data_IF_987637696718
#
_entry.id   IF_987637696718
#
_cell.length_a   1.000
_cell.length_b   1.000
_cell.length_c   1.000
_cell.angle_alpha   90.00
_cell.angle_beta   90.00
_cell.angle_gamma   90.00
#
_symmetry.space_group_name_H-M   'P 1'
#
loop_
_entity.id
_entity.type
_entity.pdbx_description
1 polymer ?
#
# COMPACT_ATOMS: atom_id res chain seq x y z
N UNK A 1 16.05 -0.33 7.33
CA UNK A 1 17.11 -0.93 8.93
C UNK A 1 15.79 -1.49 9.69
N UNK A 2 16.40 -2.47 10.19
CA UNK A 2 15.56 -2.65 11.69
C UNK A 2 16.08 -2.49 12.87
N UNK A 3 14.72 -1.85 13.60
CA UNK A 3 15.15 -1.05 14.60
C UNK A 3 14.64 -1.63 16.03
N UNK A 4 13.84 -2.44 15.74
CA UNK A 4 13.08 -3.47 16.89
C UNK A 4 13.83 -4.40 17.16
N UNK A 5 14.95 -5.62 16.41
CA UNK A 5 16.27 -5.86 16.97
C UNK A 5 17.49 -5.99 15.89
N UNK A 6 18.20 -5.16 16.16
CA UNK A 6 19.28 -4.24 15.54
C UNK A 6 20.40 -5.68 15.39
N UNK A 7 20.63 -6.60 15.88
CA UNK A 7 21.19 -7.76 15.75
C UNK A 7 20.76 -9.22 16.56
N UNK A 8 21.49 -10.23 16.29
CA UNK A 8 21.42 -11.83 16.95
C UNK A 8 22.24 -11.80 18.37
N UNK A 9 21.94 -12.38 19.10
CA UNK A 9 22.80 -13.44 20.12
C UNK A 9 23.65 -14.70 19.79
N UNK A 10 24.53 -15.64 19.82
CA UNK A 10 25.24 -16.24 19.81
C UNK A 10 24.47 -17.73 19.28
N UNK A 11 23.02 -17.92 19.47
CA UNK A 11 22.31 -19.03 19.24
C UNK A 11 21.31 -18.26 17.90
N UNK A 12 21.25 -17.22 17.20
CA UNK A 12 20.30 -16.45 16.36
C UNK A 12 19.11 -16.02 16.73
N UNK A 13 19.15 -15.70 18.42
CA UNK A 13 18.14 -15.49 18.55
C UNK A 13 17.97 -13.73 18.31
N UNK A 14 16.85 -12.83 17.83
CA UNK A 14 16.99 -11.35 17.81
C UNK A 14 17.14 -10.83 19.15
N UNK A 15 18.23 -9.77 19.19
CA UNK A 15 18.06 -9.12 20.44
C UNK A 15 17.51 -7.84 20.39
N UNK A 16 16.24 -8.15 21.40
CA UNK A 16 15.18 -7.10 21.18
C UNK A 16 15.23 -6.00 22.05
N UNK A 17 14.80 -4.76 21.41
CA UNK A 17 14.67 -3.61 21.89
C UNK A 17 13.46 -3.12 23.29
N UNK A 18 13.70 -3.34 24.04
CA UNK A 18 12.82 -3.09 25.04
C UNK A 18 11.24 -2.49 24.87
N UNK A 19 11.68 -1.33 24.47
CA UNK A 19 10.35 -0.54 23.58
C UNK A 19 10.04 -0.93 22.44
N UNK A 20 10.33 -1.68 21.63
CA UNK A 20 9.76 -2.53 20.59
C UNK A 20 8.31 -3.59 20.92
N UNK A 21 8.68 -3.44 22.17
CA UNK A 21 7.01 -4.25 22.46
C UNK A 21 5.80 -2.96 22.59
N UNK A 22 6.25 -2.12 22.84
CA UNK A 22 5.25 -0.91 22.66
C UNK A 22 4.03 -1.45 23.82
N UNK A 23 4.66 -1.29 24.80
CA UNK A 23 3.42 -1.50 25.82
C UNK A 23 2.84 -0.10 26.84
N UNK A 24 3.39 0.89 27.55
CA UNK A 24 2.90 1.65 27.36
C UNK A 24 3.57 2.73 27.05
N UNK A 25 4.21 3.07 25.93
CA UNK A 25 5.10 4.09 25.11
C UNK A 25 5.03 3.59 23.74
N UNK A 26 4.03 4.59 22.62
CA UNK A 26 4.09 3.96 21.24
C UNK A 26 5.28 4.23 20.80
N UNK A 27 5.90 2.59 19.76
CA UNK A 27 7.11 2.71 18.99
C UNK A 27 7.02 2.63 17.56
N UNK A 28 7.54 3.29 17.10
CA UNK A 28 7.65 3.67 15.20
C UNK A 28 8.96 2.60 15.15
N UNK A 29 8.20 1.10 14.27
CA UNK A 29 8.63 0.08 14.24
C UNK A 29 9.42 0.02 12.40
N UNK A 30 10.27 -0.40 12.20
CA UNK A 30 10.70 -0.39 11.28
C UNK A 30 11.66 -1.98 11.14
N UNK A 31 11.11 -2.76 10.38
CA UNK A 31 10.46 -3.12 9.25
C UNK A 31 9.08 -3.10 9.92
N UNK A 32 7.67 -2.69 9.18
CA UNK A 32 6.32 -2.73 9.53
C UNK A 32 5.89 -3.91 9.51
N UNK A 33 4.62 -3.69 9.64
CA UNK A 33 3.69 -5.07 9.37
C UNK A 33 3.45 -5.41 7.84
N UNK A 34 4.18 -4.66 6.93
CA UNK A 34 4.48 -4.69 5.68
C UNK A 34 6.10 -5.23 5.47
N UNK A 35 6.82 -5.68 6.60
CA UNK A 35 8.00 -6.51 6.37
C UNK A 35 8.90 -5.87 5.66
N UNK A 36 9.95 -5.76 5.58
CA UNK A 36 11.40 -5.59 4.92
C UNK A 36 11.28 -5.72 3.76
N UNK A 37 10.54 -7.52 3.35
CA UNK A 37 10.44 -8.11 2.47
C UNK A 37 8.97 -9.01 2.40
N UNK A 38 8.11 -8.87 1.46
CA UNK A 38 7.02 -9.33 1.81
C UNK A 38 6.30 -10.47 0.46
N UNK A 39 5.13 -10.94 0.02
CA UNK A 39 4.69 -12.00 -0.79
C UNK A 39 5.30 -11.89 -1.99
N UNK A 40 6.08 -10.80 -2.29
CA UNK A 40 6.41 -10.54 -3.77
C UNK A 40 7.83 -11.35 -4.04
N UNK A 41 7.70 -12.59 -5.29
CA UNK A 41 8.80 -13.86 -4.96
C UNK A 41 10.00 -13.08 -5.33
N UNK A 42 11.34 -13.57 -4.27
CA UNK A 42 12.76 -13.17 -4.86
C UNK A 42 12.67 -13.92 -5.99
N UNK A 43 14.04 -13.98 -6.58
CA UNK A 43 14.66 -15.05 -7.52
C UNK A 43 16.15 -15.26 -7.08
N UNK A 44 17.16 -16.45 -7.64
CA UNK A 44 17.86 -17.00 -7.47
C UNK A 44 18.95 -16.94 -8.57
N UNK A 45 20.24 -16.55 -8.74
CA UNK A 45 20.83 -16.66 -10.17
C UNK A 45 22.05 -17.69 -9.31
N UNK A 46 22.18 -19.49 -9.80
CA UNK A 46 23.29 -19.90 -9.16
C UNK A 46 24.46 -19.31 -10.34
N UNK A 47 24.51 -18.51 -11.14
CA UNK A 47 26.01 -18.34 -12.04
C UNK A 47 26.71 -17.47 -11.33
N UNK A 48 26.31 -16.65 -10.12
CA UNK A 48 26.26 -15.31 -10.06
C UNK A 48 26.13 -15.54 -8.75
N UNK A 49 25.83 -16.00 -8.11
CA UNK A 49 25.68 -16.87 -6.67
C UNK A 49 24.77 -15.63 -5.99
N UNK A 50 23.68 -14.57 -6.65
CA UNK A 50 22.75 -14.24 -6.09
C UNK A 50 21.38 -14.14 -5.89
N UNK A 51 20.87 -13.46 -4.69
CA UNK A 51 19.27 -13.60 -4.24
C UNK A 51 18.94 -11.99 -4.84
N UNK A 52 18.29 -11.83 -5.26
CA UNK A 52 17.80 -10.87 -5.83
C UNK A 52 16.23 -10.53 -5.06
N UNK A 53 16.37 -9.61 -4.22
CA UNK A 53 15.10 -9.46 -3.62
C UNK A 53 14.34 -7.94 -3.40
N UNK A 54 12.89 -8.40 -3.69
CA UNK A 54 12.48 -7.01 -3.50
C UNK A 54 12.40 -6.62 -1.88
N UNK A 55 12.83 -5.21 -1.56
CA UNK A 55 13.77 -5.02 -0.64
C UNK A 55 12.48 -3.70 0.24
N UNK A 56 12.16 -3.13 0.95
CA UNK A 56 10.86 -2.11 1.13
C UNK A 56 11.53 -1.56 2.73
N UNK A 57 11.06 0.08 2.82
CA UNK A 57 10.63 0.43 4.14
C UNK A 57 9.37 1.30 4.29
N UNK A 58 8.52 0.41 5.33
CA UNK A 58 7.43 1.04 5.76
C UNK A 58 6.91 1.17 7.15
N UNK A 59 7.89 2.23 7.52
CA UNK A 59 7.68 2.37 9.24
C UNK A 59 5.64 2.04 9.46
N UNK A 60 5.88 1.93 10.76
CA UNK A 60 4.04 1.86 11.26
C UNK A 60 4.33 2.14 12.90
N UNK A 61 3.77 2.73 13.39
CA UNK A 61 3.88 3.03 14.79
C UNK A 61 2.87 2.12 15.19
N UNK A 62 3.32 1.68 16.96
CA UNK A 62 2.07 0.31 17.51
C UNK A 62 2.28 1.23 19.08
N UNK A 63 0.78 0.88 19.17
CA UNK A 63 0.54 1.10 20.66
C UNK A 63 -0.55 0.29 21.17
N UNK A 64 -0.31 -0.11 22.58
CA UNK A 64 -1.81 -0.74 22.77
C UNK A 64 -2.77 -0.75 23.21
N UNK A 65 -4.15 -0.66 22.24
CA UNK A 65 -5.25 -0.49 22.46
C UNK A 65 -5.57 -0.71 23.80
N UNK A 66 -6.45 -0.19 24.55
CA UNK A 66 -6.61 -0.56 26.35
C UNK A 66 -8.26 -0.73 25.82
N UNK A 67 -8.42 -0.48 24.94
CA UNK A 67 -10.09 -1.55 24.72
C UNK A 67 -10.24 -2.23 23.59
N UNK A 68 -8.99 -3.00 23.79
CA UNK A 68 -8.79 -4.38 23.47
C UNK A 68 -9.65 -5.55 23.97
N UNK A 69 -10.45 -6.16 23.19
CA UNK A 69 -11.44 -7.23 23.76
C UNK A 69 -10.83 -8.30 22.52
N UNK A 70 -10.71 -9.52 22.78
CA UNK A 70 -10.52 -10.61 22.03
C UNK A 70 -11.95 -10.84 21.39
N UNK A 71 -11.57 -11.09 19.97
CA UNK A 71 -12.72 -11.40 18.65
C UNK A 71 -12.08 -12.17 17.94
N UNK A 72 -12.65 -13.26 17.57
CA UNK A 72 -12.25 -14.31 16.61
C UNK A 72 -12.65 -13.84 15.27
N UNK A 73 -13.22 -12.69 14.84
CA UNK A 73 -14.20 -12.83 13.67
C UNK A 73 -13.64 -11.22 12.72
N UNK A 74 -12.45 -10.42 13.45
CA UNK A 74 -12.18 -9.25 13.19
C UNK A 74 -10.90 -9.25 13.02
N UNK A 75 -9.88 -7.90 12.80
CA UNK A 75 -9.13 -7.80 12.83
C UNK A 75 -8.68 -8.01 15.08
N UNK A 76 -7.68 -8.86 15.24
CA UNK A 76 -7.54 -9.29 16.57
C UNK A 76 -5.75 -8.88 16.82
N UNK A 77 -5.76 -7.63 16.55
CA UNK A 77 -3.92 -7.09 17.12
C UNK A 77 -4.03 -7.02 18.13
N UNK A 78 -4.70 -6.45 19.23
CA UNK A 78 -4.70 -5.42 20.59
C UNK A 78 -3.87 -4.27 20.13
N UNK A 79 -3.09 -3.76 18.90
CA UNK A 79 -2.85 -2.22 18.55
C UNK A 79 -3.90 -1.05 18.54
N UNK A 80 -3.72 -0.26 18.68
CA UNK A 80 -4.32 1.06 18.49
C UNK A 80 -3.67 1.76 17.41
N UNK A 81 -4.36 1.93 16.45
CA UNK A 81 -3.82 2.55 14.86
C UNK A 81 -4.57 3.87 14.69
N UNK A 82 -4.98 4.54 16.35
CA UNK A 82 -5.53 5.56 16.11
C UNK A 82 -4.75 6.41 17.20
N UNK A 83 -4.15 5.72 17.97
CA UNK A 83 -3.31 6.45 18.90
C UNK A 83 -2.35 7.59 18.61
N UNK A 84 -2.41 8.26 18.98
CA UNK A 84 -1.60 10.23 18.62
C UNK A 84 -1.91 10.24 17.45
N UNK A 85 -2.89 9.67 16.27
CA UNK A 85 -3.02 10.08 14.75
C UNK A 85 -4.20 11.59 15.26
N UNK A 86 -4.04 12.51 14.70
CA UNK A 86 -4.68 13.98 14.78
C UNK A 86 -6.21 13.83 13.66
N UNK A 87 -6.97 14.40 14.22
CA UNK A 87 -8.11 14.37 13.07
C UNK A 87 -8.29 14.54 12.25
N UNK A 88 -7.26 15.42 11.70
CA UNK A 88 -6.80 15.89 10.49
C UNK A 88 -5.50 16.20 10.25
N UNK A 89 -4.91 15.02 9.15
CA UNK A 89 -3.57 15.25 9.04
C UNK A 89 -3.14 16.37 8.31
N UNK A 90 -1.63 17.06 9.25
CA UNK A 90 -1.26 18.34 8.62
C UNK A 90 -0.12 17.85 7.55
N UNK A 91 -0.11 18.84 6.33
CA UNK A 91 0.84 18.78 4.70
C UNK A 91 1.87 18.28 5.38
N UNK A 92 2.97 18.90 6.33
CA UNK A 92 4.26 18.26 6.30
C UNK A 92 4.63 17.46 7.11
N UNK A 93 3.10 16.63 7.60
CA UNK A 93 3.48 15.36 8.53
C UNK A 93 3.47 14.52 7.88
N UNK A 94 2.88 14.54 6.22
CA UNK A 94 2.47 13.31 4.97
C UNK A 94 3.42 13.54 4.67
N UNK A 95 4.21 14.91 4.33
CA UNK A 95 5.70 14.79 3.49
C UNK A 95 6.57 13.86 4.23
N UNK A 96 6.62 13.99 5.90
CA UNK A 96 7.07 13.09 6.69
C UNK A 96 7.11 11.91 6.41
N UNK A 97 5.97 11.25 6.30
CA UNK A 97 5.76 10.04 6.67
C UNK A 97 6.16 9.30 5.15
N UNK A 98 5.41 10.18 4.22
CA UNK A 98 6.28 9.59 2.76
C UNK A 98 7.29 9.81 2.58
N UNK A 99 8.49 10.48 2.94
CA UNK A 99 9.93 10.78 2.76
C UNK A 99 10.04 9.15 3.69
N UNK A 100 9.45 8.89 4.74
CA UNK A 100 10.23 7.25 5.17
C UNK A 100 9.71 6.19 4.39
N UNK A 101 9.10 6.32 3.61
CA UNK A 101 8.71 5.05 2.22
C UNK A 101 9.96 4.89 1.34
N UNK A 102 10.26 3.32 1.82
CA UNK A 102 10.86 3.31 0.46
C UNK A 102 11.05 1.87 -0.46
N UNK A 103 11.24 1.76 -1.30
CA UNK A 103 11.73 0.26 -1.94
C UNK A 103 12.89 0.05 -2.89
N UNK A 104 13.62 -1.10 -3.25
CA UNK A 104 14.50 -1.22 -3.79
C UNK A 104 14.98 -2.55 -3.92
N UNK A 105 15.21 -2.93 -4.96
CA UNK A 105 15.50 -4.42 -5.41
C UNK A 105 17.30 -4.32 -5.28
N UNK A 106 17.39 -5.47 -4.16
CA UNK A 106 18.75 -5.74 -3.66
C UNK A 106 19.55 -7.25 -4.19
N UNK A 107 20.16 -6.87 -4.79
CA UNK A 107 20.94 -8.44 -5.14
C UNK A 107 21.83 -8.78 -3.73
N UNK A 108 21.52 -9.79 -3.22
CA UNK A 108 21.98 -10.18 -2.04
C UNK A 108 22.82 -11.36 -2.12
N UNK A 109 24.28 -11.36 -1.91
CA UNK A 109 24.98 -12.69 -1.55
C UNK A 109 25.33 -13.57 -0.05
N UNK A 110 24.21 -14.48 0.23
CA UNK A 110 23.83 -15.42 1.20
C UNK A 110 25.21 -15.69 2.03
N UNK A 111 26.14 -15.80 0.81
CA UNK A 111 27.76 -16.47 1.69
C UNK A 111 28.20 -15.39 2.05
N UNK A 112 28.69 -14.37 1.97
CA UNK A 112 29.34 -13.32 2.09
C UNK A 112 28.43 -12.20 3.10
N UNK A 113 26.90 -12.48 3.24
CA UNK A 113 25.68 -11.75 4.27
C UNK A 113 25.75 -10.41 4.00
N UNK A 114 26.17 -9.97 2.40
CA UNK A 114 26.10 -8.86 1.83
C UNK A 114 25.63 -8.00 0.78
N UNK A 115 25.00 -6.76 0.04
CA UNK A 115 24.39 -6.25 -0.68
C UNK A 115 25.50 -6.26 -1.86
N UNK A 116 25.46 -6.78 -3.04
CA UNK A 116 26.47 -6.88 -3.87
C UNK A 116 26.11 -5.44 -4.67
N UNK A 117 24.87 -5.23 -5.00
CA UNK A 117 24.10 -3.56 -5.52
C UNK A 117 22.55 -3.44 -5.04
N UNK A 118 22.83 -2.50 -5.33
CA UNK A 118 20.88 -1.85 -5.02
C UNK A 118 20.63 -1.21 -5.97
N UNK A 119 19.44 -1.46 -6.53
CA UNK A 119 18.70 -0.24 -7.48
C UNK A 119 17.70 0.38 -6.39
N UNK A 120 17.60 1.71 -6.18
CA UNK A 120 16.80 2.33 -5.53
C UNK A 120 15.23 2.95 -5.92
N UNK A 121 14.24 2.65 -5.78
CA UNK A 121 12.85 2.72 -6.26
C UNK A 121 12.29 4.04 -6.05
N UNK A 122 10.96 4.79 -6.20
CA UNK A 122 10.83 6.00 -6.23
C UNK A 122 9.69 5.45 -4.82
N UNK A 123 9.88 4.50 -4.26
CA UNK A 123 8.80 4.10 -3.19
C UNK A 123 8.70 2.24 -3.07
N UNK A 124 8.04 1.98 -2.17
CA UNK A 124 8.40 0.69 -1.35
C UNK A 124 6.81 -0.36 -2.28
N UNK A 125 6.96 -1.68 -1.81
CA UNK A 125 5.56 -2.31 -2.86
C UNK A 125 6.43 -2.48 -4.18
N UNK A 126 7.52 -2.90 -4.56
CA UNK A 126 7.48 -3.29 -5.97
C UNK A 126 7.19 -4.50 -6.12
N UNK A 127 7.30 -5.21 -7.42
CA UNK A 127 6.48 -6.83 -7.58
C UNK A 127 8.18 -7.64 -7.49
N UNK A 128 7.75 -9.07 -7.45
CA UNK A 128 8.46 -10.06 -7.49
C UNK A 128 9.73 -9.98 -9.08
N UNK A 129 10.33 -11.06 -8.72
CA UNK A 129 11.12 -10.84 -9.83
C UNK A 129 11.72 -11.57 -10.62
N UNK A 130 12.10 -12.30 -11.96
CA UNK A 130 13.03 -13.54 -12.06
C UNK A 130 13.97 -13.40 -12.66
N UNK A 131 15.13 -13.88 -12.02
CA UNK A 131 16.39 -14.18 -13.20
C UNK A 131 16.73 -15.52 -13.86
N UNK A 132 17.30 -14.93 -14.90
CA UNK A 132 17.68 -16.05 -16.17
C UNK A 132 19.18 -16.27 -16.43
N UNK A 133 19.18 -17.13 -17.07
CA UNK A 133 20.45 -18.17 -17.06
C UNK A 133 20.95 -16.69 -18.52
N UNK A 134 20.96 -15.50 -18.93
CA UNK A 134 21.25 -15.05 -19.66
C UNK A 134 21.71 -13.98 -18.78
N UNK A 135 22.28 -13.74 -17.58
CA UNK A 135 22.64 -13.06 -17.12
C UNK A 135 21.26 -11.62 -16.60
N UNK A 136 20.16 -11.44 -16.77
CA UNK A 136 18.89 -10.92 -16.49
C UNK A 136 18.46 -11.18 -15.50
N UNK A 137 18.07 -9.90 -15.02
CA UNK A 137 16.75 -9.60 -14.09
C UNK A 137 15.31 -9.20 -14.22
N UNK A 138 14.74 -9.88 -14.26
CA UNK A 138 13.23 -8.50 -14.41
C UNK A 138 12.57 -8.73 -13.09
N UNK A 139 12.16 -7.30 -13.20
CA UNK A 139 10.72 -6.85 -12.37
C UNK A 139 9.96 -5.71 -12.47
N UNK A 140 8.79 -6.19 -11.88
CA UNK A 140 7.52 -5.14 -12.36
C UNK A 140 7.51 -4.01 -10.91
N UNK A 141 7.34 -2.67 -11.19
CA UNK A 141 7.17 -1.82 -10.09
C UNK A 141 5.76 -1.15 -9.90
N UNK A 142 5.82 -0.93 -8.51
CA UNK A 142 4.39 -0.21 -8.55
C UNK A 142 4.47 1.06 -9.68
N UNK A 143 4.93 1.47 -10.10
CA UNK A 143 4.85 3.15 -11.07
C UNK A 143 4.07 2.68 -12.23
N UNK A 144 4.00 1.42 -12.78
CA UNK A 144 3.75 0.91 -13.83
C UNK A 144 4.74 0.45 -14.69
N UNK A 145 6.30 0.55 -14.33
CA UNK A 145 7.46 -0.20 -15.25
C UNK A 145 7.80 -1.73 -14.91
N UNK A 146 8.04 -2.14 -15.91
CA UNK A 146 8.55 -3.61 -15.91
C UNK A 146 9.70 -3.58 -16.43
N UNK A 147 11.15 -3.94 -15.93
CA UNK A 147 12.02 -3.56 -16.26
C UNK A 147 12.88 -4.84 -15.95
N UNK A 148 14.68 -5.01 -17.10
CA UNK A 148 15.44 -5.84 -16.85
C UNK A 148 16.97 -5.00 -16.76
N UNK A 149 17.24 -5.64 -15.89
CA UNK A 149 18.66 -5.08 -15.33
C UNK A 149 19.21 -5.94 -15.32
N UNK A 150 21.14 -5.94 -15.82
CA UNK A 150 22.22 -6.96 -15.83
C UNK A 150 22.04 -7.59 -14.01
N UNK A 151 22.47 -8.70 -14.21
CA UNK A 151 22.15 -9.37 -12.82
C UNK A 151 23.48 -9.79 -12.07
N UNK A 152 24.71 -9.50 -12.56
CA UNK A 152 26.00 -8.77 -11.60
C UNK A 152 25.98 -7.57 -11.34
N UNK A 153 24.96 -6.38 -12.44
CA UNK A 153 25.69 -5.03 -11.85
C UNK A 153 24.50 -4.02 -11.07
N UNK A 154 23.44 -4.76 -11.71
CA UNK A 154 22.44 -4.20 -11.31
C UNK A 154 21.81 -2.65 -12.53
N UNK A 155 23.19 -2.84 -13.58
CA UNK A 155 22.31 -1.77 -14.78
C UNK A 155 21.38 -1.92 -15.10
N UNK A 156 20.56 -0.66 -15.19
CA UNK A 156 19.12 -1.06 -16.52
C UNK A 156 19.74 -1.09 -17.53
N UNK A 157 18.77 -2.24 -18.35
CA UNK A 157 19.12 -2.96 -19.76
C UNK A 157 17.83 -2.42 -20.45
N UNK A 158 16.49 -2.20 -20.02
CA UNK A 158 15.91 -2.18 -20.64
C UNK A 158 15.06 -1.68 -19.82
N UNK A 159 13.63 -1.16 -19.88
CA UNK A 159 12.31 -1.08 -19.29
C UNK A 159 10.90 0.01 -20.51
N UNK A 160 9.83 -0.92 -19.79
CA UNK A 160 8.78 -0.50 -20.72
C UNK A 160 7.51 -0.30 -19.70
N UNK A 161 7.00 0.81 -20.59
CA UNK A 161 5.28 0.82 -19.36
C UNK A 161 4.62 -0.07 -19.35
N UNK A 162 4.03 -0.50 -18.61
CA UNK A 162 2.99 -1.68 -18.70
C UNK A 162 1.31 -1.24 -18.28
N UNK A 163 1.45 0.14 -18.26
CA UNK A 163 -0.04 1.16 -17.85
C UNK A 163 -0.47 0.77 -16.18
N UNK A 164 -0.18 -0.23 -16.05
CA UNK A 164 -0.64 -0.56 -14.48
C UNK A 164 0.52 -0.85 -13.21
N UNK A 165 0.61 -0.75 -12.16
CA UNK A 165 1.33 -1.28 -11.49
C UNK A 165 1.48 -2.58 -11.21
N UNK A 166 2.73 -3.96 -11.13
CA UNK A 166 3.31 -4.89 -11.49
C UNK A 166 3.83 -5.43 -10.53
N UNK A 167 2.63 -5.69 -9.34
CA UNK A 167 3.33 -6.73 -8.33
C UNK A 167 4.12 -7.75 -8.41
N UNK A 168 2.89 -8.67 -9.12
CA UNK A 168 3.37 -9.73 -9.37
C UNK A 168 4.54 -10.27 -9.77
N UNK A 169 5.15 -11.78 -9.37
CA UNK A 169 6.59 -12.23 -10.28
C UNK A 169 6.37 -12.63 -11.61
N UNK A 170 7.27 -12.07 -12.76
CA UNK A 170 7.29 -12.33 -13.82
C UNK A 170 7.83 -14.07 -14.31
N UNK A 171 7.29 -14.35 -15.61
CA UNK A 171 7.48 -15.81 -16.11
C UNK A 171 8.18 -15.76 -17.45
N UNK A 172 9.14 -16.75 -17.84
CA UNK A 172 9.47 -16.62 -19.03
C UNK A 172 8.81 -17.96 -19.41
N UNK A 173 8.81 -18.50 -20.51
CA UNK A 173 8.80 -19.76 -21.30
C UNK A 173 9.28 -19.44 -23.00
N UNK A 174 9.08 -20.91 -23.53
CA UNK A 174 9.49 -20.84 -24.88
C UNK A 174 8.40 -21.62 -25.94
N UNK A 175 7.75 -20.93 -27.12
CA UNK A 175 6.73 -21.08 -27.66
C UNK A 175 7.91 -21.79 -29.42
N UNK A 176 7.96 -22.35 -29.99
CA UNK A 176 8.13 -22.75 -31.59
C UNK A 176 9.78 -21.88 -31.71
N UNK A 177 10.85 -22.27 -30.46
CA UNK A 177 12.15 -21.47 -30.05
C UNK A 177 12.19 -19.86 -30.19
N UNK A 178 11.34 -19.37 -30.04
CA UNK A 178 11.17 -18.44 -29.55
C UNK A 178 10.59 -18.15 -27.92
N UNK A 179 11.54 -17.25 -27.40
CA UNK A 179 11.40 -16.53 -25.65
C UNK A 179 10.15 -15.57 -25.60
N UNK A 180 9.59 -15.67 -24.49
CA UNK A 180 8.63 -15.07 -24.19
C UNK A 180 8.82 -14.52 -22.82
N UNK A 181 8.76 -13.71 -22.46
CA UNK A 181 8.84 -13.69 -20.77
C UNK A 181 7.17 -12.52 -20.72
N UNK A 182 6.35 -12.83 -19.47
CA UNK A 182 5.50 -12.69 -18.99
C UNK A 182 5.19 -11.96 -17.31
N UNK A 183 4.28 -11.16 -17.49
CA UNK A 183 3.79 -10.66 -16.18
C UNK A 183 3.01 -10.28 -16.46
N UNK A 184 1.72 -10.36 -14.82
CA UNK A 184 0.65 -9.94 -14.50
C UNK A 184 0.56 -8.51 -14.30
N UNK A 185 -0.75 -7.11 -14.17
CA UNK A 185 -0.19 -6.54 -14.13
C UNK A 185 -1.45 -5.81 -13.15
N UNK A 186 -2.17 -5.26 -12.32
CA UNK A 186 -3.14 -4.49 -11.80
C UNK A 186 -2.39 -4.19 -10.17
N UNK A 187 -2.83 -2.67 -10.34
CA UNK A 187 -2.81 -2.26 -8.82
C UNK A 187 -3.90 -3.02 -8.03
N UNK A 188 -3.14 -2.85 -6.76
CA UNK A 188 -4.09 -3.79 -5.66
C UNK A 188 -2.82 -4.48 -4.20
N UNK A 189 -3.30 -4.97 -3.63
CA UNK A 189 -2.65 -5.64 -2.32
C UNK A 189 -3.07 -4.73 -1.27
N UNK A 190 -2.85 -5.17 -0.16
CA UNK A 190 -2.70 -4.49 1.29
C UNK A 190 -1.97 -3.66 1.34
N UNK A 191 -0.71 -3.20 0.35
CA UNK A 191 -0.61 -1.48 0.71
C UNK A 191 -1.60 -0.72 0.37
N UNK A 192 -1.42 -0.57 -0.92
CA UNK A 192 -2.54 0.15 -1.31
C UNK A 192 -3.64 0.52 -0.57
N UNK A 193 -4.42 -0.49 -0.25
CA UNK A 193 -5.65 -0.85 1.00
C UNK A 193 -5.45 -0.41 1.69
N UNK A 194 -4.30 -0.35 2.58
CA UNK A 194 -3.67 0.25 4.13
C UNK A 194 -3.29 1.74 3.84
N UNK A 195 -2.43 1.66 3.09
CA UNK A 195 -1.97 2.80 3.31
C UNK A 195 -2.86 4.25 2.59
N UNK A 196 -3.49 3.76 1.13
CA UNK A 196 -4.65 4.36 0.71
C UNK A 196 -3.56 5.84 0.39
N UNK A 197 -4.27 6.83 0.02
CA UNK A 197 -3.52 8.10 -0.24
C UNK A 197 -2.32 8.56 0.36
N UNK A 198 -1.99 7.97 1.19
CA UNK A 198 -0.45 8.06 1.94
C UNK A 198 0.24 7.51 0.75
N UNK A 199 0.52 6.58 0.62
CA UNK A 199 1.02 5.68 -0.77
C UNK A 199 1.01 6.16 -1.76
N UNK A 200 -0.40 6.74 -2.57
CA UNK A 200 -0.10 7.06 -3.79
C UNK A 200 -1.18 8.75 -3.39
N UNK A 201 -0.41 10.02 -3.98
CA UNK A 201 -1.25 11.34 -4.25
C UNK A 201 -2.30 11.28 -4.75
N UNK A 202 -2.00 10.53 -5.96
CA UNK A 202 -3.50 10.49 -6.82
C UNK A 202 -3.82 9.36 -6.76
N UNK A 203 -5.35 9.09 -6.68
CA UNK A 203 -5.65 8.02 -7.34
C UNK A 203 -5.52 6.81 -8.20
N UNK A 204 -4.86 5.67 -7.95
CA UNK A 204 -4.87 4.89 -9.48
C UNK A 204 -6.08 4.41 -10.24
N UNK A 205 -5.97 4.42 -11.49
CA UNK A 205 -6.67 4.59 -11.95
C UNK A 205 -7.63 2.91 -12.03
N UNK A 206 -9.44 3.24 -12.00
CA UNK A 206 -10.13 1.74 -12.13
C UNK A 206 -9.31 0.90 -13.35
N UNK A 207 -8.22 -0.23 -13.58
CA UNK A 207 -8.22 0.09 -14.24
C UNK A 207 -8.16 -1.91 -14.01
N UNK A 208 -8.40 -2.37 -15.12
CA UNK A 208 -8.78 -4.33 -15.34
C UNK A 208 -7.21 -4.78 -15.56
N UNK A 209 -6.88 -6.00 -14.60
CA UNK A 209 -5.70 -6.16 -14.68
C UNK A 209 -5.72 -7.49 -16.05
N UNK A 210 -4.65 -7.23 -15.88
CA UNK A 210 -3.82 -7.43 -17.89
C UNK A 210 -2.38 -8.51 -17.88
N UNK A 211 -2.70 -9.63 -18.71
CA UNK A 211 -1.39 -10.43 -18.64
C UNK A 211 -0.65 -9.93 -20.09
N UNK A 212 0.77 -8.82 -19.41
CA UNK A 212 1.55 -8.85 -20.70
C UNK A 212 2.85 -9.54 -21.02
N UNK A 213 3.02 -9.99 -22.18
CA UNK A 213 3.51 -10.60 -22.76
C UNK A 213 4.72 -10.08 -23.41
N UNK A 214 6.25 -10.20 -23.85
CA UNK A 214 6.95 -9.33 -24.20
C UNK A 214 8.29 -10.34 -24.75
N UNK A 215 8.28 -9.88 -26.22
CA UNK A 215 9.61 -10.91 -27.15
C UNK A 215 10.42 -9.80 -27.82
N UNK A 216 11.16 -10.62 -28.07
CA UNK A 216 12.15 -9.52 -28.85
C UNK A 216 11.48 -9.72 -30.29
N UNK A 217 11.50 -8.07 -30.76
CA UNK A 217 11.20 -7.79 -32.10
C UNK A 217 10.00 -7.36 -32.16
N UNK A 218 8.82 -7.52 -31.05
CA UNK A 218 7.29 -7.29 -30.79
C UNK A 218 7.63 -5.96 -31.06
N UNK A 219 6.77 -5.05 -31.44
CA UNK A 219 6.07 -3.39 -31.35
C UNK A 219 5.17 -3.05 -31.11
N UNK A 220 4.33 -4.04 -30.62
CA UNK A 220 2.62 -3.29 -30.11
C UNK A 220 3.02 -2.87 -28.85
N UNK A 221 1.58 -1.57 -28.66
CA UNK A 221 2.06 -1.09 -27.75
C UNK A 221 0.76 -1.12 -26.87
N UNK A 222 0.25 -1.28 -25.56
CA UNK A 222 -0.11 -1.06 -24.49
C UNK A 222 -0.98 0.38 -24.78
N UNK A 223 -2.32 0.17 -24.97
CA UNK A 223 -3.48 0.89 -24.89
C UNK A 223 -3.02 1.86 -23.54
N UNK A 224 -3.58 3.02 -23.68
CA UNK A 224 -3.65 3.87 -22.45
C UNK A 224 -4.88 3.64 -21.96
N UNK A 225 -5.10 4.06 -20.63
CA UNK A 225 -5.93 3.56 -19.69
C UNK A 225 -6.66 5.02 -19.70
N UNK A 226 -7.73 5.24 -20.74
CA UNK A 226 -8.62 6.45 -21.21
C UNK A 226 -10.08 6.29 -19.71
N UNK A 227 -9.84 7.37 -18.77
CA UNK A 227 -11.07 6.71 -18.25
C UNK A 227 -11.47 8.48 -17.47
N UNK A 228 -12.64 9.39 -18.09
CA UNK A 228 -12.55 10.52 -17.22
C UNK A 228 -12.74 10.73 -15.68
N UNK A 229 -11.85 11.89 -15.85
CA UNK A 229 -11.64 12.22 -14.54
C UNK A 229 -12.90 12.99 -14.09
N UNK A 230 -12.99 12.32 -13.21
CA UNK A 230 -14.36 13.34 -12.38
C UNK A 230 -13.94 14.30 -11.00
N UNK A 231 -14.00 15.53 -11.45
CA UNK A 231 -13.33 16.58 -9.97
C UNK A 231 -14.42 15.92 -8.41
N UNK A 232 -13.37 15.58 -7.68
CA UNK A 232 -14.10 14.97 -6.37
C UNK A 232 -14.53 16.16 -5.77
N UNK A 233 -15.40 16.28 -5.40
CA UNK A 233 -16.59 17.39 -4.43
C UNK A 233 -17.28 16.46 -2.91
N UNK A 234 -17.11 17.65 -2.04
CA UNK A 234 -18.03 16.89 -1.16
C UNK A 234 -19.56 16.91 -1.50
N UNK A 235 -20.20 15.89 -1.01
CA UNK A 235 -21.52 15.60 -1.37
C UNK A 235 -22.52 16.47 -0.13
N UNK A 236 -21.86 16.84 0.76
CA UNK A 236 -22.77 17.62 2.48
C UNK A 236 -21.75 18.23 2.50
N UNK A 237 -22.26 19.59 3.40
CA UNK A 237 -21.25 20.74 4.01
C UNK A 237 -21.43 20.00 5.85
N UNK A 238 -19.96 20.13 5.83
CA UNK A 238 -19.35 19.45 7.27
C UNK A 238 -19.84 19.44 8.81
N UNK A 239 -20.50 18.81 9.35
CA UNK A 239 -21.65 18.87 10.33
C UNK A 239 -21.22 17.76 11.74
N UNK A 240 -21.45 17.82 12.59
CA UNK A 240 -21.02 17.21 13.97
C UNK A 240 -19.95 17.95 14.91
N UNK A 241 -20.05 17.31 15.92
CA UNK A 241 -19.25 18.03 17.05
C UNK A 241 -18.05 18.00 17.39
N UNK A 242 -16.87 18.10 17.97
CA UNK A 242 -15.56 17.66 17.75
C UNK A 242 -15.64 16.34 18.84
N UNK A 243 -16.48 16.68 19.69
CA UNK A 243 -16.47 14.59 20.52
C UNK A 243 -16.93 13.54 19.44
N UNK A 244 -18.22 14.04 18.34
CA UNK A 244 -18.56 13.35 17.60
C UNK A 244 -17.46 12.90 16.57
N UNK A 245 -16.54 13.47 15.69
CA UNK A 245 -15.23 13.94 15.22
C UNK A 245 -14.50 12.81 15.80
N UNK A 246 -14.48 12.94 17.19
CA UNK A 246 -13.41 11.87 17.40
C UNK A 246 -13.58 10.51 17.34
N UNK A 247 -15.05 10.44 17.95
CA UNK A 247 -15.65 9.09 17.76
C UNK A 247 -15.35 8.55 16.65
N UNK A 248 -16.01 9.29 15.73
CA UNK A 248 -15.79 8.90 14.26
C UNK A 248 -14.24 8.56 13.59
N UNK A 249 -13.68 9.32 13.91
CA UNK A 249 -12.32 8.54 13.95
C UNK A 249 -11.62 7.78 14.25
N UNK A 250 -11.84 7.26 15.38
CA UNK A 250 -12.08 5.52 15.83
C UNK A 250 -12.64 4.58 15.48
N UNK A 251 -13.90 5.26 15.28
CA UNK A 251 -14.62 3.98 14.51
C UNK A 251 -14.30 3.71 13.04
N UNK A 252 -14.00 4.94 12.49
CA UNK A 252 -13.37 5.34 11.34
C UNK A 252 -11.72 3.88 11.20
N UNK A 253 -11.17 4.17 12.05
CA UNK A 253 -9.86 3.60 12.24
C UNK A 253 -9.90 2.01 12.76
N UNK A 254 -10.85 1.61 13.02
CA UNK A 254 -11.09 0.31 13.61
C UNK A 254 -11.82 -0.38 12.47
N UNK A 255 -12.54 0.13 11.87
CA UNK A 255 -13.85 -0.58 11.08
C UNK A 255 -13.52 -0.46 9.06
N UNK A 256 -13.09 0.69 8.90
CA UNK A 256 -13.34 1.19 7.57
C UNK A 256 -11.70 1.26 6.73
N UNK A 257 -10.65 1.65 7.54
CA UNK A 257 -9.46 2.22 7.21
C UNK A 257 -8.62 1.13 6.33
N UNK A 258 -8.64 0.01 6.89
CA UNK A 258 -8.09 -1.15 6.07
C UNK A 258 -8.50 -1.38 4.65
N UNK A 259 -9.43 -1.18 4.12
CA UNK A 259 -10.34 -0.94 2.89
C UNK A 259 -10.09 0.49 1.69
N UNK A 260 -10.81 1.22 3.19
CA UNK A 260 -10.76 2.56 2.26
C UNK A 260 -10.04 3.73 2.58
N UNK A 261 -8.55 3.15 3.34
CA UNK A 261 -7.23 3.41 3.23
C UNK A 261 -7.48 4.90 4.58
N UNK A 262 -6.34 5.50 5.10
CA UNK A 262 -6.27 6.56 6.63
C UNK A 262 -6.69 7.63 6.02
N UNK A 263 -7.67 8.03 6.82
CA UNK A 263 -8.42 9.26 6.67
C UNK A 263 -9.13 9.91 5.78
N UNK A 264 -9.98 7.94 5.36
CA UNK A 264 -10.68 7.81 4.40
C UNK A 264 -10.28 8.51 2.77
N UNK A 265 -8.97 8.69 2.77
CA UNK A 265 -8.40 8.72 1.45
C UNK A 265 -7.72 7.62 0.47
N UNK A 266 -8.51 6.73 -0.32
CA UNK A 266 -8.37 5.96 -0.93
C UNK A 266 -6.95 5.82 -1.44
N UNK A 267 -6.55 4.82 -2.17
CA UNK A 267 -5.52 4.75 -3.22
C UNK A 267 -5.88 4.87 -4.76
N UNK A 268 -7.42 4.28 -4.48
CA UNK A 268 -8.26 4.19 -5.82
C UNK A 268 -8.90 2.62 -6.12
N UNK A 269 -8.04 1.84 -5.42
CA UNK A 269 -8.22 0.27 -5.60
C UNK A 269 -9.96 -0.16 -5.30
N UNK A 270 -10.34 0.64 -4.19
CA UNK A 270 -11.94 0.84 -3.47
C UNK A 270 -12.04 1.97 -3.68
N UNK A 271 -13.71 2.24 -3.71
CA UNK A 271 -14.29 3.88 -3.78
C UNK A 271 -13.22 4.75 -2.40
N UNK A 272 -12.97 5.65 -2.62
CA UNK A 272 -12.83 7.33 -2.19
C UNK A 272 -13.57 7.59 -1.59
N UNK A 273 -13.92 7.18 0.04
CA UNK A 273 -15.17 7.72 0.95
C UNK A 273 -15.43 9.10 1.08
N UNK A 274 -14.23 10.05 0.61
CA UNK A 274 -14.93 11.73 1.28
C UNK A 274 -15.21 11.85 -0.26
N UNK A 275 -15.52 11.02 -1.23
CA UNK A 275 -15.88 11.60 -2.60
C UNK A 275 -17.40 11.23 -2.77
N UNK A 276 -17.74 9.91 -2.21
CA UNK A 276 -18.77 8.92 -2.24
C UNK A 276 -20.09 9.83 -2.34
N UNK A 277 -20.83 9.13 -2.89
CA UNK A 277 -22.62 10.20 -2.71
C UNK A 277 -23.28 9.46 -2.08
N UNK A 278 -22.46 8.14 -1.12
CA UNK A 278 -23.80 8.04 0.07
C UNK A 278 -23.18 9.16 1.37
N UNK A 279 -22.33 10.18 1.36
CA UNK A 279 -22.17 10.68 2.13
C UNK A 279 -23.13 12.06 2.44
N UNK A 280 -24.28 12.20 1.12
CA UNK A 280 -24.99 13.19 1.24
C UNK A 280 -25.96 13.42 1.95
N UNK A 281 -26.70 12.24 2.83
CA UNK A 281 -27.45 12.32 4.08
C UNK A 281 -27.36 10.69 4.70
N UNK A 282 -27.67 10.31 5.78
CA UNK A 282 -27.49 10.35 6.88
C UNK A 282 -28.37 8.14 6.74
N UNK A 283 -29.29 8.59 5.89
CA UNK A 283 -30.00 7.44 5.35
C UNK A 283 -29.21 6.27 4.30
N UNK A 284 -28.98 7.43 3.28
CA UNK A 284 -27.91 6.75 2.19
C UNK A 284 -26.71 5.78 2.68
N UNK A 285 -26.38 6.60 4.15
CA UNK A 285 -24.87 6.21 4.38
C UNK A 285 -25.27 4.69 4.72
N UNK A 286 -26.05 4.85 6.10
CA UNK A 286 -26.96 3.86 7.01
C UNK A 286 -26.65 2.82 6.08
N UNK A 287 -27.88 3.06 4.95
CA UNK A 287 -27.83 1.89 4.12
C UNK A 287 -26.90 1.21 3.17
N UNK A 288 -25.74 1.57 3.17
CA UNK A 288 -24.52 0.96 2.97
C UNK A 288 -23.89 0.14 4.44
N UNK A 289 -23.87 0.98 5.36
CA UNK A 289 -23.05 0.33 6.40
C UNK A 289 -23.85 -0.58 7.30
N UNK A 290 -24.61 -0.24 7.38
CA UNK A 290 -25.59 -0.81 8.57
C UNK A 290 -26.50 -1.94 7.36
N UNK A 291 -27.44 -1.25 6.62
CA UNK A 291 -28.41 -2.48 5.97
C UNK A 291 -27.92 -3.37 4.70
N UNK A 292 -26.64 -3.09 4.03
CA UNK A 292 -25.48 -4.06 3.73
C UNK A 292 -26.19 -3.47 1.89
N UNK A 293 -26.53 -2.73 1.65
CA UNK A 293 -26.75 -2.39 0.13
C UNK A 293 -26.05 -2.68 -0.87
N UNK A 294 -24.86 -2.63 -0.26
CA UNK A 294 -23.58 -3.44 -1.34
C UNK A 294 -22.76 -4.41 -1.36
N UNK A 295 -23.38 -5.33 0.10
CA UNK A 295 -22.70 -6.89 0.24
C UNK A 295 -22.69 -7.27 -1.01
N UNK A 296 -23.65 -7.77 -1.88
CA UNK A 296 -23.05 -8.34 -3.35
C UNK A 296 -21.85 -7.92 -4.14
N UNK A 297 -20.86 -6.86 -3.65
CA UNK A 297 -19.68 -6.66 -4.73
C UNK A 297 -18.85 -6.22 -3.56
N UNK A 298 -19.11 -6.94 -2.19
CA UNK A 298 -17.96 -6.80 -0.98
C UNK A 298 -18.14 -5.92 0.28
N UNK A 299 -18.58 -4.80 -0.08
CA UNK A 299 -19.41 -4.23 1.10
C UNK A 299 -19.95 -4.48 1.89
N UNK A 300 -19.28 -5.06 3.40
CA UNK A 300 -20.15 -5.94 4.60
C UNK A 300 -20.57 -5.38 4.89
N UNK A 301 -21.85 -5.69 5.85
CA UNK A 301 -22.88 -5.23 7.04
C UNK A 301 -21.50 -4.84 8.30
N UNK A 302 -21.99 -3.81 8.82
CA UNK A 302 -21.69 -3.26 10.41
C UNK A 302 -22.82 -3.34 11.24
N UNK A 303 -23.50 -4.16 11.41
CA UNK A 303 -24.76 -3.81 12.01
C UNK A 303 -24.67 -4.54 13.35
N UNK A 304 -23.81 -6.08 13.09
CA UNK A 304 -23.59 -6.63 14.63
C UNK A 304 -22.46 -5.83 15.38
N UNK A 305 -21.54 -4.55 14.71
CA UNK A 305 -20.79 -3.69 15.79
C UNK A 305 -20.91 -2.34 15.38
N UNK A 306 -21.50 -1.87 14.91
CA UNK A 306 -21.36 -0.45 15.07
C UNK A 306 -23.38 0.04 15.42
N UNK A 307 -23.28 1.04 15.90
CA UNK A 307 -24.61 1.39 16.21
C UNK A 307 -25.23 2.24 15.13
N UNK A 308 -26.39 3.01 15.38
CA UNK A 308 -26.76 3.93 14.12
C UNK A 308 -25.85 5.50 14.63
N UNK A 309 -25.59 5.61 15.73
CA UNK A 309 -24.81 6.62 15.85
C UNK A 309 -23.66 6.89 15.89
N UNK A 310 -22.77 5.62 16.09
CA UNK A 310 -21.68 5.30 15.23
C UNK A 310 -21.21 5.48 13.97
N UNK A 311 -22.59 5.04 12.72
CA UNK A 311 -22.25 5.24 11.84
C UNK A 311 -22.36 6.59 11.24
N UNK A 312 -23.31 7.58 11.76
CA UNK A 312 -23.27 9.21 11.74
C UNK A 312 -22.02 9.59 11.94
N UNK A 313 -21.59 9.48 13.45
CA UNK A 313 -20.13 9.89 13.82
C UNK A 313 -18.99 9.47 12.66
N UNK A 314 -19.12 8.42 11.62
CA UNK A 314 -18.06 7.98 10.66
C UNK A 314 -18.35 8.59 9.26
N UNK A 315 -19.83 8.94 9.36
CA UNK A 315 -20.34 9.82 8.39
C UNK A 315 -19.55 11.27 8.57
N UNK A 316 -20.13 11.71 9.77
CA UNK A 316 -19.53 13.35 10.08
C UNK A 316 -17.88 13.17 9.54
N UNK A 317 -16.99 12.68 10.26
CA UNK A 317 -15.40 12.20 9.78
C UNK A 317 -15.50 12.54 8.69
N UNK A 318 -15.76 11.23 7.74
CA UNK A 318 -15.28 11.31 6.47
C UNK A 318 -15.98 12.62 5.65
N UNK A 319 -17.01 13.52 6.00
CA UNK A 319 -17.73 14.80 5.75
C UNK A 319 -16.26 15.47 5.81
N UNK A 320 -15.97 15.55 6.93
CA UNK A 320 -14.89 16.39 7.38
C UNK A 320 -13.58 16.29 6.54
N UNK A 321 -12.88 14.77 6.39
CA UNK A 321 -11.87 14.44 5.22
C UNK A 321 -12.03 15.32 3.93
N UNK A 322 -13.46 14.99 3.64
CA UNK A 322 -13.82 15.32 2.26
C UNK A 322 -13.43 17.15 2.20
N UNK A 323 -13.86 17.85 3.35
CA UNK A 323 -13.10 19.38 3.09
C UNK A 323 -12.26 19.98 3.78
N UNK A 324 -11.46 18.65 4.31
CA UNK A 324 -10.03 19.19 4.80
C UNK A 324 -8.53 18.65 3.72
N UNK A 325 -9.24 18.42 3.02
CA UNK A 325 -7.93 17.49 1.82
C UNK A 325 -6.50 17.20 1.81
N UNK A 326 -6.41 18.88 2.50
CA UNK A 326 -4.90 19.75 1.99
C UNK A 326 -3.51 18.27 2.08
N UNK A 327 -4.01 17.40 3.60
CA UNK A 327 -2.56 16.57 4.11
C UNK A 327 -2.43 15.25 3.15
N UNK A 328 -3.33 15.06 2.20
CA UNK A 328 -3.28 13.56 1.19
C UNK A 328 -3.65 14.12 0.15
N UNK A 329 -4.26 15.04 -0.31
CA UNK A 329 -4.47 15.16 -1.71
C UNK A 329 -2.93 15.70 -2.56
N UNK A 330 -2.38 15.39 -3.30
CA UNK A 330 -1.32 16.25 -4.26
C UNK A 330 -1.40 17.53 -4.15
N UNK A 331 0.15 17.90 -3.91
CA UNK A 331 0.47 19.56 -4.33
C UNK A 331 -0.27 19.77 -5.66
N UNK A 332 -1.02 21.08 -5.55
CA UNK A 332 -1.16 21.12 -6.83
C UNK A 332 -0.28 22.38 -7.54
N UNK A 333 0.75 22.47 -6.35
CA UNK A 333 1.77 23.10 -7.31
C UNK A 333 2.81 22.10 -8.10
N UNK A 334 3.01 21.14 -7.94
CA UNK A 334 4.12 20.21 -9.12
C UNK A 334 3.53 20.44 -10.56
N UNK A 335 3.26 21.16 -11.14
CA UNK A 335 3.26 21.40 -12.94
C UNK A 335 4.73 21.12 -13.39
N UNK A 336 4.73 19.98 -14.33
CA UNK A 336 5.82 19.77 -15.04
C UNK A 336 7.11 20.81 -15.14
N UNK A 337 8.31 20.47 -14.88
CA UNK A 337 9.36 20.80 -15.61
C UNK A 337 10.30 19.75 -16.13
#
# INVERSE_FOLDING_TARGET
PVNGAPGLVEYGRPIEVPEARYAEIPFMQTPGPLGGHNWHPMAWNPDVGLAYIPAQEIPQAYATDPRFQDNSSKWNTGADFAAGVPQVLPGEVVKFLRSGLKGRLIAWDPVAQEARWTVEHAGPWNGGVLSTAAGIVFQGKLNGEFAAYDAATGDELWVADVKSGAASGPGTFEIDGEQYVTITTGWGSAYLLTAGGLATPDAVPPAVGKVVTFKLGASEMIADIDIPIVEPTPKTEEFGTEAQLAEGLVHYARNCTVCHGPFAASSGILPDLRWSAYTMDAESWKGVVIDGNLQSIGMVSFADVLSEDDVEAIRAYVVQQAHNPEGLAADASGGSQ
#
